data_IF_350203687231
#
_entry.id   IF_350203687231
#
_cell.length_a   1.000
_cell.length_b   1.000
_cell.length_c   1.000
_cell.angle_alpha   90.00
_cell.angle_beta   90.00
_cell.angle_gamma   90.00
#
_symmetry.space_group_name_H-M   'P 1'
#
loop_
_entity.id
_entity.type
_entity.pdbx_description
1 polymer ?
#
# COMPACT_ATOMS: atom_id res chain seq x y z
N UNK A 1 21.81 -12.87 4.49
CA UNK A 1 22.34 -13.94 5.21
C UNK A 1 22.52 -13.71 6.59
N UNK A 2 21.64 -14.74 7.30
CA UNK A 2 21.61 -14.92 8.86
C UNK A 2 23.13 -15.61 9.10
N UNK A 3 23.30 -15.07 10.02
CA UNK A 3 25.09 -15.90 10.77
C UNK A 3 24.29 -16.98 11.40
N UNK A 4 24.81 -18.20 11.18
CA UNK A 4 23.96 -19.22 12.20
C UNK A 4 24.96 -19.16 13.57
N UNK A 5 23.92 -19.12 14.50
CA UNK A 5 24.71 -18.82 15.96
C UNK A 5 24.32 -17.69 16.54
N UNK A 6 24.13 -16.63 15.88
CA UNK A 6 24.02 -15.14 16.44
C UNK A 6 22.33 -15.39 17.66
N UNK A 7 23.16 -14.51 18.69
CA UNK A 7 21.76 -14.39 19.46
C UNK A 7 20.54 -13.41 19.21
N UNK A 8 20.60 -12.89 17.84
CA UNK A 8 19.59 -12.02 17.86
C UNK A 8 19.01 -12.34 16.26
N UNK A 9 18.05 -13.22 16.09
CA UNK A 9 18.14 -14.14 14.77
C UNK A 9 17.59 -13.14 13.94
N UNK A 10 16.22 -12.10 14.22
CA UNK A 10 15.91 -11.22 13.30
C UNK A 10 17.07 -10.18 13.02
N UNK A 11 18.12 -9.72 13.09
CA UNK A 11 19.15 -8.98 12.48
C UNK A 11 19.40 -9.41 11.28
N UNK A 12 19.34 -8.72 10.13
CA UNK A 12 20.02 -8.53 8.68
C UNK A 12 20.99 -7.58 8.80
N UNK A 13 21.86 -7.54 7.83
CA UNK A 13 22.91 -6.51 7.57
C UNK A 13 22.71 -6.22 5.77
N UNK A 14 22.02 -5.03 5.59
CA UNK A 14 21.43 -4.83 4.21
C UNK A 14 23.01 -4.50 3.84
N UNK A 15 24.19 -4.45 4.11
CA UNK A 15 25.43 -4.24 3.41
C UNK A 15 26.33 -4.80 4.15
N UNK A 16 26.78 -6.13 4.40
CA UNK A 16 27.70 -6.31 4.86
C UNK A 16 29.19 -6.34 4.78
N UNK A 17 29.21 -5.95 3.51
CA UNK A 17 30.77 -5.76 2.39
C UNK A 17 30.95 -4.17 3.36
N UNK A 18 30.58 -3.45 4.15
CA UNK A 18 30.92 -2.41 4.65
C UNK A 18 31.85 -2.69 5.64
N UNK A 19 31.51 -4.12 6.28
CA UNK A 19 32.42 -3.63 7.50
C UNK A 19 33.93 -4.23 6.85
N UNK A 20 34.13 -4.94 5.41
CA UNK A 20 35.32 -4.77 5.30
C UNK A 20 36.35 -3.39 5.14
N UNK A 21 35.54 -2.43 5.45
CA UNK A 21 36.63 -0.99 6.08
C UNK A 21 36.99 -0.90 7.34
N UNK A 22 36.60 -1.61 8.04
CA UNK A 22 37.04 -2.11 9.58
C UNK A 22 38.44 -1.50 9.57
N UNK A 23 39.77 -2.64 8.42
CA UNK A 23 40.89 -2.34 8.55
C UNK A 23 41.53 -1.42 8.05
N UNK A 24 40.71 -0.40 7.27
CA UNK A 24 41.11 0.58 6.55
C UNK A 24 42.36 1.52 7.26
N UNK A 25 41.68 2.37 8.60
CA UNK A 25 42.84 3.11 9.02
C UNK A 25 44.05 2.75 9.83
N UNK A 26 43.90 0.89 9.55
CA UNK A 26 45.27 0.38 10.07
C UNK A 26 46.17 -0.16 9.01
N UNK A 27 45.51 -0.10 7.55
CA UNK A 27 46.15 -0.34 6.31
C UNK A 27 46.69 0.90 5.48
N UNK A 28 45.96 2.26 6.13
CA UNK A 28 46.19 3.36 6.04
C UNK A 28 47.54 4.30 6.80
N UNK A 29 48.01 3.52 7.81
CA UNK A 29 49.03 3.59 8.69
C UNK A 29 50.28 2.62 7.93
N UNK A 30 50.02 1.96 7.61
CA UNK A 30 51.45 1.12 6.53
C UNK A 30 51.75 2.19 4.83
N UNK A 31 51.20 3.01 4.40
CA UNK A 31 51.01 3.49 3.52
C UNK A 31 52.14 4.34 3.86
N UNK A 32 53.23 4.26 2.95
CA UNK A 32 54.69 5.39 3.59
C UNK A 32 54.07 6.56 2.97
N UNK A 33 54.49 7.64 4.28
CA UNK A 33 53.77 9.21 4.57
C UNK A 33 54.94 9.87 3.42
N UNK A 34 55.28 10.35 2.47
CA UNK A 34 56.27 10.85 1.70
C UNK A 34 55.91 12.18 2.62
N UNK A 35 57.16 12.46 4.10
CA UNK A 35 57.25 13.65 4.54
C UNK A 35 58.20 14.17 3.34
N UNK A 36 57.25 15.39 2.55
CA UNK A 36 58.49 16.34 2.50
C UNK A 36 59.27 17.19 3.32
N UNK A 37 60.53 16.71 3.70
CA UNK A 37 61.29 17.35 4.27
C UNK A 37 61.93 18.61 3.80
N UNK A 38 61.47 19.70 3.27
CA UNK A 38 61.91 20.64 3.37
C UNK A 38 61.26 21.62 4.22
N UNK A 39 61.88 21.71 5.38
CA UNK A 39 61.79 22.44 6.39
C UNK A 39 62.97 23.25 6.47
N UNK A 40 63.82 24.36 6.39
CA UNK A 40 65.47 24.53 6.92
C UNK A 40 65.09 24.80 8.37
N UNK A 41 65.87 23.58 9.28
CA UNK A 41 65.98 23.10 10.70
C UNK A 41 66.59 24.52 11.20
N UNK A 42 65.51 24.91 11.74
CA UNK A 42 66.29 26.41 12.90
C UNK A 42 66.94 25.68 13.70
N UNK A 43 68.64 25.91 13.74
CA UNK A 43 69.42 25.76 14.90
C UNK A 43 68.99 26.35 16.47
N UNK A 44 68.49 25.77 17.00
CA UNK A 44 67.56 26.31 18.23
C UNK A 44 69.11 25.97 19.14
N UNK A 45 69.61 26.93 20.20
CA UNK A 45 70.48 26.64 21.38
C UNK A 45 70.18 26.16 22.77
N UNK A 46 68.79 25.39 22.48
CA UNK A 46 68.14 25.03 23.44
C UNK A 46 68.69 23.63 24.02
N UNK A 47 68.55 22.73 25.05
CA UNK A 47 68.77 21.29 24.91
C UNK A 47 67.61 20.31 24.99
N UNK A 48 67.43 19.41 24.18
CA UNK A 48 66.37 18.57 24.30
C UNK A 48 65.60 18.71 25.03
N UNK A 49 66.17 18.29 26.31
CA UNK A 49 65.34 18.54 28.06
C UNK A 49 64.69 19.78 27.80
N UNK A 50 65.47 20.91 27.59
CA UNK A 50 64.29 22.23 28.35
C UNK A 50 63.23 22.43 26.93
N UNK A 51 63.87 21.71 25.73
CA UNK A 51 62.29 21.72 24.52
C UNK A 51 61.94 20.69 24.90
N UNK A 52 61.70 19.66 25.58
CA UNK A 52 60.51 18.40 26.18
C UNK A 52 59.81 18.98 27.31
N UNK A 53 60.64 19.82 28.02
CA UNK A 53 59.89 20.44 29.13
C UNK A 53 58.61 21.50 28.69
N UNK A 54 59.04 22.34 27.60
CA UNK A 54 58.14 23.15 27.32
C UNK A 54 57.55 22.89 26.50
N UNK A 55 57.44 22.18 25.61
CA UNK A 55 56.54 20.83 24.97
C UNK A 55 55.86 20.22 25.86
N UNK A 56 55.46 20.51 27.22
CA UNK A 56 54.51 19.97 27.94
C UNK A 56 54.53 18.48 28.06
N UNK A 57 55.12 17.77 29.17
CA UNK A 57 54.75 16.46 28.85
C UNK A 57 53.29 16.41 28.87
N UNK A 58 52.87 16.90 27.61
CA UNK A 58 51.23 16.26 27.81
C UNK A 58 50.88 14.68 27.21
N UNK A 59 50.83 13.70 28.17
CA UNK A 59 50.94 12.01 27.72
C UNK A 59 50.61 11.60 26.98
N UNK A 60 51.68 10.88 26.86
CA UNK A 60 51.10 9.51 25.69
C UNK A 60 50.05 9.02 26.20
N UNK A 61 49.28 9.31 27.18
CA UNK A 61 48.03 8.63 27.74
C UNK A 61 46.91 9.12 27.19
N UNK A 62 46.85 11.00 26.72
CA UNK A 62 46.26 11.62 26.10
C UNK A 62 46.19 11.28 24.71
N UNK A 63 47.18 11.14 23.69
CA UNK A 63 47.51 10.51 22.60
C UNK A 63 46.66 9.25 22.63
N UNK A 64 46.72 8.32 23.47
CA UNK A 64 46.20 7.11 23.09
C UNK A 64 44.88 7.32 23.18
N UNK A 65 44.14 7.99 23.92
CA UNK A 65 42.61 8.07 24.39
C UNK A 65 42.05 8.31 23.16
N UNK A 66 42.94 9.61 22.93
CA UNK A 66 42.30 10.41 21.50
C UNK A 66 42.12 9.24 20.12
N UNK A 67 42.90 8.33 20.36
CA UNK A 67 43.20 7.60 19.03
C UNK A 67 42.16 6.57 19.29
N UNK A 68 42.05 5.92 20.32
CA UNK A 68 41.00 4.98 21.05
C UNK A 68 39.49 5.63 20.27
N UNK A 69 39.15 6.74 20.43
CA UNK A 69 37.86 7.60 21.17
C UNK A 69 37.71 7.53 19.12
N UNK A 70 38.38 7.69 18.29
CA UNK A 70 38.36 7.47 16.77
C UNK A 70 38.07 6.25 16.01
N UNK A 71 38.97 5.01 16.62
CA UNK A 71 38.97 3.97 16.43
C UNK A 71 37.48 3.50 16.55
N UNK A 72 36.87 3.97 18.05
CA UNK A 72 35.59 3.47 18.06
C UNK A 72 34.94 4.13 17.35
N UNK A 73 34.56 5.55 17.03
CA UNK A 73 34.19 6.08 15.99
C UNK A 73 33.74 5.49 14.70
N UNK A 74 34.86 4.96 14.45
CA UNK A 74 35.59 4.43 12.86
C UNK A 74 34.27 3.14 12.90
N UNK A 75 34.64 2.37 13.68
CA UNK A 75 34.05 0.86 14.00
C UNK A 75 32.46 0.92 13.85
N UNK A 76 32.10 1.82 14.81
CA UNK A 76 30.40 2.33 14.82
C UNK A 76 30.02 2.92 13.64
N UNK A 77 31.08 3.20 12.89
CA UNK A 77 30.31 4.48 11.08
C UNK A 77 30.43 2.99 10.60
N UNK A 78 31.13 2.04 10.49
CA UNK A 78 31.06 0.91 9.74
C UNK A 78 30.02 -0.13 9.92
N UNK A 79 29.47 -0.08 11.47
CA UNK A 79 28.26 -0.82 11.89
C UNK A 79 27.26 -0.11 11.04
N UNK A 80 27.36 1.16 11.21
CA UNK A 80 25.89 2.20 10.83
C UNK A 80 26.26 2.20 8.91
N UNK A 81 27.16 2.01 8.46
CA UNK A 81 26.88 1.18 6.76
C UNK A 81 26.52 0.70 6.38
N UNK A 82 26.77 -0.46 7.20
CA UNK A 82 26.31 -1.69 7.37
C UNK A 82 25.01 -2.05 7.22
N UNK A 83 24.04 -1.12 7.76
CA UNK A 83 22.70 -0.91 8.04
C UNK A 83 22.01 -2.00 8.49
N UNK A 84 22.22 -1.82 9.69
CA UNK A 84 21.55 -3.24 10.54
C UNK A 84 20.17 -3.03 10.72
N UNK A 85 18.98 -4.27 10.31
CA UNK A 85 17.59 -4.43 9.99
C UNK A 85 17.22 -4.95 11.37
N UNK A 86 15.96 -4.85 11.75
CA UNK A 86 15.21 -5.96 12.33
C UNK A 86 14.10 -6.05 11.58
N UNK A 87 13.93 -7.30 11.43
CA UNK A 87 12.71 -7.82 10.91
C UNK A 87 11.78 -7.56 11.95
N UNK A 88 10.38 -6.94 11.53
CA UNK A 88 9.16 -6.26 12.37
C UNK A 88 8.37 -8.22 12.41
N UNK A 89 7.55 -7.93 13.18
CA UNK A 89 6.44 -9.32 13.22
C UNK A 89 5.92 -9.00 11.91
N UNK A 90 5.35 -10.58 11.43
CA UNK A 90 5.27 -10.59 10.16
C UNK A 90 3.53 -10.05 10.26
N UNK A 91 3.00 -8.82 9.59
CA UNK A 91 2.09 -8.40 9.13
C UNK A 91 1.07 -8.68 8.15
N UNK A 92 0.13 -10.00 8.08
CA UNK A 92 -0.52 -10.34 6.78
C UNK A 92 -1.72 -9.29 6.58
N UNK A 93 -0.98 -8.55 5.63
CA UNK A 93 -2.16 -7.42 5.29
C UNK A 93 -2.98 -8.30 4.43
N UNK A 94 -4.51 -8.21 5.19
CA UNK A 94 -5.78 -8.49 3.93
C UNK A 94 -5.30 -8.54 2.60
N UNK A 95 -4.59 -9.18 2.12
CA UNK A 95 -3.97 -9.25 0.37
C UNK A 95 -5.13 -9.93 -0.31
N UNK A 96 -6.27 -10.00 0.43
CA UNK A 96 -7.08 -10.88 -1.03
C UNK A 96 -8.58 -10.32 -0.74
N UNK A 97 -8.34 -8.76 -1.19
CA UNK A 97 -10.23 -7.96 -1.65
C UNK A 97 -10.68 -9.03 -2.70
N UNK A 98 -12.40 -9.25 -1.65
CA UNK A 98 -13.33 -10.02 -2.86
C UNK A 98 -12.76 -9.01 -4.28
N UNK A 99 -13.29 -9.79 -5.16
CA UNK A 99 -13.39 -9.24 -6.61
C UNK A 99 -15.09 -9.25 -6.99
N UNK A 100 -15.65 -8.40 -6.71
CA UNK A 100 -16.97 -8.12 -7.13
C UNK A 100 -17.37 -7.24 -8.38
N UNK A 101 -17.91 -7.72 -9.30
CA UNK A 101 -18.65 -7.29 -9.96
C UNK A 101 -20.14 -7.27 -10.15
N UNK A 102 -20.64 -5.94 -9.97
CA UNK A 102 -22.02 -5.41 -9.67
C UNK A 102 -22.65 -5.25 -11.10
N UNK A 103 -23.96 -5.84 -11.75
CA UNK A 103 -24.14 -5.82 -13.00
C UNK A 103 -25.73 -5.19 -12.36
N UNK A 104 -25.58 -4.13 -13.02
CA UNK A 104 -27.55 -2.95 -12.59
C UNK A 104 -28.12 -3.14 -13.73
N UNK A 105 -29.28 -3.18 -13.95
CA UNK A 105 -30.25 -3.48 -14.92
C UNK A 105 -30.50 -1.72 -15.38
N UNK A 106 -30.19 -1.30 -16.28
CA UNK A 106 -31.10 0.27 -16.89
C UNK A 106 -31.75 0.17 -17.16
N UNK A 107 -33.10 -0.92 -18.04
CA UNK A 107 -33.78 -1.18 -18.86
C UNK A 107 -34.80 -0.01 -18.86
N UNK A 108 -36.17 -0.27 -19.34
CA UNK A 108 -37.11 0.63 -19.45
C UNK A 108 -38.20 0.81 -18.08
N UNK A 109 -38.03 -0.76 -17.95
CA UNK A 109 -38.70 -1.33 -16.48
C UNK A 109 -38.27 -0.77 -15.34
N UNK A 110 -36.76 -0.37 -14.95
CA UNK A 110 -35.95 0.37 -13.77
C UNK A 110 -36.51 1.78 -13.61
N UNK A 111 -37.30 2.57 -14.49
CA UNK A 111 -38.41 3.54 -14.48
C UNK A 111 -39.47 3.77 -13.75
N UNK A 112 -39.68 2.54 -13.15
CA UNK A 112 -41.42 2.54 -12.95
C UNK A 112 -41.41 3.19 -11.19
N UNK A 113 -42.11 4.01 -11.13
CA UNK A 113 -42.34 4.25 -9.90
C UNK A 113 -42.96 3.59 -8.66
N UNK A 114 -42.46 2.42 -8.32
CA UNK A 114 -43.00 1.29 -7.62
C UNK A 114 -42.34 1.13 -6.37
N UNK A 115 -41.40 1.56 -6.16
CA UNK A 115 -40.62 1.53 -4.39
C UNK A 115 -40.67 2.61 -3.84
N UNK A 116 -40.66 1.73 -2.40
CA UNK A 116 -40.38 3.06 -1.30
C UNK A 116 -39.12 3.44 -0.97
N UNK A 117 -38.93 4.11 -0.84
CA UNK A 117 -37.55 4.58 0.07
C UNK A 117 -37.90 6.18 1.04
N UNK A 118 -37.67 5.68 2.34
CA UNK A 118 -38.19 6.13 3.36
C UNK A 118 -39.59 5.91 3.41
N UNK A 119 -40.59 7.48 3.06
CA UNK A 119 -41.47 7.83 2.83
C UNK A 119 -41.70 8.25 1.40
N UNK A 120 -41.14 7.99 0.52
CA UNK A 120 -41.21 8.63 -1.15
C UNK A 120 -41.51 7.39 -1.43
N UNK A 121 -41.98 7.23 -2.46
CA UNK A 121 -42.05 6.22 -4.28
C UNK A 121 -41.08 6.75 -4.89
N UNK A 122 -40.44 5.92 -5.25
CA UNK A 122 -39.33 6.55 -6.22
C UNK A 122 -39.41 5.35 -7.03
N UNK A 123 -38.55 5.66 -8.50
CA UNK A 123 -38.01 4.67 -9.45
C UNK A 123 -37.25 3.68 -8.89
N UNK A 124 -37.65 2.41 -9.34
CA UNK A 124 -36.84 1.50 -8.95
C UNK A 124 -35.34 1.89 -9.64
N UNK A 125 -34.98 2.15 -9.95
CA UNK A 125 -33.22 2.39 -10.32
C UNK A 125 -32.35 3.70 -9.48
N UNK A 126 -33.72 4.27 -9.01
CA UNK A 126 -33.17 5.14 -7.62
C UNK A 126 -32.97 4.61 -6.62
N UNK A 127 -34.26 3.91 -6.02
CA UNK A 127 -33.82 2.75 -5.12
C UNK A 127 -32.87 1.72 -5.21
N UNK A 128 -32.26 1.54 -6.35
CA UNK A 128 -31.22 0.71 -6.39
C UNK A 128 -29.71 1.25 -6.12
N UNK A 129 -29.96 2.46 -6.66
CA UNK A 129 -28.86 3.17 -6.27
C UNK A 129 -28.44 3.55 -5.23
N UNK A 130 -29.35 3.76 -4.40
CA UNK A 130 -29.33 4.19 -3.04
C UNK A 130 -29.04 3.16 -2.39
N UNK A 131 -29.71 2.07 -2.37
CA UNK A 131 -29.13 0.50 -1.31
C UNK A 131 -27.62 0.28 -2.14
N UNK A 132 -27.62 -0.24 -3.19
CA UNK A 132 -25.90 0.00 -3.93
C UNK A 132 -24.92 1.31 -3.27
N UNK A 133 -24.88 1.99 -3.19
CA UNK A 133 -24.41 2.98 -2.74
C UNK A 133 -23.82 3.21 -1.08
N UNK A 134 -25.00 2.49 -0.75
CA UNK A 134 -24.88 1.62 1.32
C UNK A 134 -24.13 1.08 0.91
N UNK A 135 -24.50 -0.28 0.26
CA UNK A 135 -23.39 -1.35 -0.07
C UNK A 135 -22.28 -1.26 -0.22
N UNK A 136 -21.78 -0.22 -1.27
CA UNK A 136 -20.63 0.04 -1.59
C UNK A 136 -19.76 0.77 -0.52
N UNK A 137 -20.14 1.59 0.30
CA UNK A 137 -19.61 2.38 1.63
C UNK A 137 -19.38 1.32 2.75
N UNK A 138 -20.02 0.23 2.95
CA UNK A 138 -19.41 -0.80 4.34
C UNK A 138 -18.30 -1.92 3.28
N UNK A 139 -18.20 -1.74 2.51
CA UNK A 139 -17.25 -2.34 1.39
C UNK A 139 -15.62 -1.62 1.07
N UNK A 140 -14.86 -1.04 2.66
CA UNK A 140 -13.57 -0.94 2.18
C UNK A 140 -12.74 -2.07 2.46
N UNK A 141 -11.85 -1.91 1.53
CA UNK A 141 -11.01 -2.96 1.20
C UNK A 141 -11.33 -3.71 0.50
N UNK A 142 -12.12 -3.74 -0.38
CA UNK A 142 -12.81 -4.89 -1.84
C UNK A 142 -12.96 -3.87 -3.00
N UNK A 143 -12.74 -4.85 -4.11
CA UNK A 143 -12.17 -4.49 -5.29
C UNK A 143 -13.65 -4.39 -6.11
N UNK A 144 -13.96 -3.57 -6.56
CA UNK A 144 -15.38 -3.73 -7.05
C UNK A 144 -15.52 -2.72 -8.58
N UNK A 145 -15.99 -3.71 -9.52
CA UNK A 145 -16.45 -3.24 -10.87
C UNK A 145 -17.96 -3.46 -10.77
N UNK A 146 -18.39 -1.57 -11.62
CA UNK A 146 -19.46 -1.49 -12.25
C UNK A 146 -20.46 -1.76 -13.39
N UNK A 147 -20.83 -2.76 -14.05
CA UNK A 147 -21.67 -2.97 -15.28
C UNK A 147 -22.99 -2.76 -15.54
N UNK A 148 -23.36 -1.97 -16.49
CA UNK A 148 -25.01 -1.24 -16.58
C UNK A 148 -25.48 -2.31 -17.65
N UNK A 149 -26.68 -3.09 -18.07
CA UNK A 149 -27.16 -3.63 -19.27
C UNK A 149 -28.24 -3.11 -19.50
N UNK A 150 -28.92 -3.02 -20.61
CA UNK A 150 -30.25 -2.93 -21.11
C UNK A 150 -30.37 -3.82 -22.81
N UNK A 151 -30.44 -3.23 -23.83
CA UNK A 151 -30.30 -3.95 -24.89
C UNK A 151 -28.66 -4.77 -25.06
N UNK A 152 -28.13 -3.62 -24.84
CA UNK A 152 -26.40 -4.39 -24.32
C UNK A 152 -26.19 -4.36 -23.10
N UNK A 153 -24.93 -4.83 -22.79
CA UNK A 153 -23.77 -4.78 -21.47
C UNK A 153 -22.58 -3.88 -21.78
N UNK A 154 -22.31 -2.85 -20.81
CA UNK A 154 -21.15 -1.79 -20.34
C UNK A 154 -20.50 -1.89 -19.36
N UNK A 155 -19.52 -2.29 -19.04
CA UNK A 155 -18.48 -1.70 -18.35
C UNK A 155 -18.48 -0.41 -17.73
N UNK A 156 -18.94 0.24 -16.66
CA UNK A 156 -18.79 1.70 -16.92
C UNK A 156 -17.40 1.48 -15.81
N UNK A 157 -17.32 0.65 -14.55
CA UNK A 157 -15.46 0.80 -13.78
C UNK A 157 -15.18 -0.45 -14.14
N UNK A 158 -13.73 -0.55 -14.17
CA UNK A 158 -13.17 -1.97 -14.06
C UNK A 158 -13.24 -2.02 -12.61
N UNK A 159 -12.83 -3.56 -12.25
CA UNK A 159 -12.56 -4.02 -10.80
C UNK A 159 -11.64 -2.89 -10.55
N UNK A 160 -11.99 -2.13 -9.27
CA UNK A 160 -10.78 -1.06 -8.47
C UNK A 160 -11.35 -1.30 -7.13
N UNK A 161 -10.26 -1.07 -6.05
CA UNK A 161 -10.05 -0.54 -5.10
C UNK A 161 -10.54 0.93 -4.68
N UNK A 162 -11.16 1.64 -5.89
CA UNK A 162 -11.21 3.21 -5.85
C UNK A 162 -13.09 3.07 -5.90
N UNK A 163 -13.68 2.91 -4.51
CA UNK A 163 -14.81 2.62 -4.02
C UNK A 163 -15.98 4.22 -5.09
N UNK A 164 -14.98 5.21 -4.65
CA UNK A 164 -15.46 6.14 -4.48
C UNK A 164 -16.17 6.67 -6.09
N UNK A 165 -15.42 6.29 -7.20
CA UNK A 165 -15.07 6.03 -8.49
C UNK A 165 -16.49 5.61 -9.17
N UNK A 166 -16.63 4.31 -8.06
CA UNK A 166 -17.76 3.30 -8.62
C UNK A 166 -18.69 3.82 -8.67
N UNK A 167 -18.78 4.55 -6.76
CA UNK A 167 -19.66 5.23 -6.73
C UNK A 167 -20.41 6.64 -7.69
N UNK A 168 -19.50 7.09 -8.14
CA UNK A 168 -20.23 8.77 -8.83
C UNK A 168 -20.57 7.76 -10.32
N UNK A 169 -20.04 6.43 -10.35
CA UNK A 169 -20.53 6.08 -11.89
C UNK A 169 -21.77 5.54 -11.61
N UNK A 170 -22.22 4.97 -10.42
CA UNK A 170 -23.22 4.43 -9.72
C UNK A 170 -24.20 5.27 -10.27
N UNK A 171 -23.83 6.84 -9.37
CA UNK A 171 -24.76 8.33 -9.46
C UNK A 171 -25.22 8.37 -10.39
N UNK A 172 -23.97 8.20 -11.77
CA UNK A 172 -24.87 8.66 -13.16
C UNK A 172 -25.59 8.13 -14.21
N UNK A 173 -25.50 7.16 -13.79
CA UNK A 173 -26.53 5.51 -14.38
C UNK A 173 -27.92 6.42 -14.42
N UNK A 174 -28.39 6.10 -15.88
CA UNK A 174 -29.71 6.65 -16.09
C UNK A 174 -31.05 5.47 -16.79
N UNK A 175 -31.83 5.70 -16.69
CA UNK A 175 -32.76 4.40 -16.89
C UNK A 175 -32.69 4.42 -18.61
N UNK A 176 -32.28 3.38 -19.51
CA UNK A 176 -32.26 3.57 -21.15
C UNK A 176 -30.46 3.75 -21.28
N UNK A 177 -30.09 3.78 -20.70
CA UNK A 177 -28.52 3.95 -20.97
C UNK A 177 -27.77 3.00 -21.70
N UNK A 178 -28.22 1.65 -21.26
CA UNK A 178 -28.20 0.80 -22.14
C UNK A 178 -28.84 0.13 -22.87
N UNK A 179 -29.71 0.90 -23.25
CA UNK A 179 -31.14 0.44 -24.09
C UNK A 179 -31.98 0.26 -23.46
N UNK A 180 -33.32 -0.10 -23.86
CA UNK A 180 -34.92 -0.21 -22.97
C UNK A 180 -35.18 -1.80 -22.96
N UNK A 181 -34.19 -2.56 -23.38
CA UNK A 181 -34.52 -3.96 -23.26
C UNK A 181 -33.39 -4.63 -22.72
N UNK A 182 -33.34 -5.94 -22.30
CA UNK A 182 -32.85 -6.55 -21.05
C UNK A 182 -32.35 -7.81 -21.60
N UNK A 183 -30.82 -7.82 -21.34
CA UNK A 183 -29.64 -8.53 -21.92
C UNK A 183 -29.09 -9.14 -21.00
N UNK A 184 -29.98 -10.00 -19.85
CA UNK A 184 -28.98 -10.69 -18.96
C UNK A 184 -27.96 -11.65 -19.26
N UNK A 185 -27.83 -12.22 -20.48
CA UNK A 185 -27.02 -13.46 -20.93
C UNK A 185 -25.70 -12.72 -21.43
N UNK A 186 -25.57 -11.17 -22.18
CA UNK A 186 -24.50 -10.75 -22.26
C UNK A 186 -24.17 -9.92 -21.24
N UNK A 187 -24.27 -9.83 -20.21
CA UNK A 187 -24.28 -8.75 -19.16
C UNK A 187 -23.82 -10.01 -18.14
N UNK A 188 -23.80 -10.87 -17.93
CA UNK A 188 -23.16 -11.98 -17.66
C UNK A 188 -21.80 -12.69 -18.11
N UNK A 189 -22.19 -12.48 -19.36
CA UNK A 189 -20.71 -13.26 -20.31
C UNK A 189 -19.86 -12.20 -20.11
N UNK A 190 -20.24 -10.44 -20.12
CA UNK A 190 -19.26 -9.65 -19.81
C UNK A 190 -18.83 -9.67 -18.57
N UNK A 191 -19.50 -10.15 -17.59
CA UNK A 191 -19.34 -9.42 -16.40
C UNK A 191 -17.83 -11.11 -15.91
N UNK A 192 -18.25 -12.38 -16.58
CA UNK A 192 -17.03 -12.93 -16.23
C UNK A 192 -16.07 -13.05 -17.15
N UNK A 193 -16.24 -12.08 -18.44
CA UNK A 193 -14.82 -11.92 -19.37
C UNK A 193 -14.00 -11.22 -18.47
N UNK A 194 -14.19 -9.88 -17.68
CA UNK A 194 -13.47 -9.48 -16.49
C UNK A 194 -13.06 -9.63 -15.34
N UNK A 195 -13.93 -11.04 -14.98
CA UNK A 195 -13.46 -11.92 -13.84
C UNK A 195 -12.44 -12.23 -14.30
N UNK A 196 -12.65 -13.09 -15.14
CA UNK A 196 -11.94 -14.74 -15.45
C UNK A 196 -9.97 -13.95 -15.45
N UNK A 197 -9.75 -12.92 -15.34
CA UNK A 197 -8.21 -12.43 -15.01
C UNK A 197 -8.17 -12.14 -13.43
N UNK A 198 -8.87 -12.62 -12.64
CA UNK A 198 -8.74 -11.85 -11.36
C UNK A 198 -8.74 -13.08 -10.72
N UNK A 199 -8.03 -13.47 -9.46
CA UNK A 199 -7.35 -14.85 -8.86
C UNK A 199 -9.44 -15.64 -8.66
N UNK A 200 -8.88 -16.61 -9.02
CA UNK A 200 -9.86 -17.99 -8.85
C UNK A 200 -10.47 -18.06 -6.70
N UNK A 201 -11.69 -18.03 -7.09
CA UNK A 201 -12.35 -18.37 -5.62
C UNK A 201 -12.99 -17.33 -4.85
N UNK A 202 -12.41 -16.01 -5.59
CA UNK A 202 -13.26 -14.96 -5.09
C UNK A 202 -13.83 -13.93 -6.50
N UNK A 203 -14.03 -14.85 -7.48
CA UNK A 203 -14.92 -14.36 -8.70
C UNK A 203 -16.30 -14.21 -8.38
N UNK A 204 -17.14 -13.08 -8.23
CA UNK A 204 -18.33 -13.15 -7.82
C UNK A 204 -19.13 -11.76 -8.98
N UNK A 205 -20.44 -11.94 -8.91
CA UNK A 205 -21.43 -11.64 -9.43
C UNK A 205 -22.40 -10.88 -9.01
N UNK A 206 -22.51 -9.76 -8.59
CA UNK A 206 -24.12 -9.82 -8.38
C UNK A 206 -24.83 -8.97 -8.89
N UNK A 207 -26.11 -9.75 -9.75
CA UNK A 207 -26.65 -9.71 -11.05
C UNK A 207 -28.33 -8.84 -10.72
N UNK A 208 -28.29 -7.56 -10.13
CA UNK A 208 -29.04 -6.65 -10.14
C UNK A 208 -30.40 -6.17 -11.41
N UNK A 209 -31.44 -7.14 -11.78
CA UNK A 209 -32.71 -7.01 -13.04
C UNK A 209 -33.99 -6.87 -11.97
N UNK A 210 -34.94 -6.27 -12.96
CA UNK A 210 -36.37 -6.14 -12.44
C UNK A 210 -37.26 -6.83 -13.36
N UNK A 211 -36.26 -7.91 -14.86
CA UNK A 211 -37.21 -7.88 -15.93
C UNK A 211 -36.87 -9.64 -16.43
N UNK A 212 -37.54 -9.98 -17.35
CA UNK A 212 -37.06 -11.02 -18.33
C UNK A 212 -36.52 -10.38 -19.31
N UNK A 213 -35.14 -11.61 -19.50
CA UNK A 213 -34.43 -11.45 -20.88
C UNK A 213 -35.15 -11.22 -21.64
N UNK A 214 -34.96 -10.42 -22.35
CA UNK A 214 -35.60 -10.45 -23.95
C UNK A 214 -35.03 -10.02 -25.20
N UNK A 215 -33.67 -9.64 -24.85
CA UNK A 215 -32.49 -9.09 -25.72
C UNK A 215 -31.07 -9.99 -25.34
N UNK A 216 -30.03 -9.42 -26.36
CA UNK A 216 -28.96 -10.16 -26.28
C UNK A 216 -28.52 -11.56 -27.17
N UNK A 217 -27.56 -11.31 -27.47
CA UNK A 217 -26.74 -12.37 -28.50
C UNK A 217 -27.21 -13.94 -27.51
N UNK A 218 -26.07 -13.72 -26.09
CA UNK A 218 -26.05 -15.12 -24.95
C UNK A 218 -27.36 -15.70 -24.88
N UNK A 219 -27.70 -16.82 -24.65
CA UNK A 219 -28.77 -16.56 -23.59
C UNK A 219 -28.48 -17.20 -22.15
N UNK A 220 -29.37 -16.79 -21.11
CA UNK A 220 -28.96 -16.45 -20.07
C UNK A 220 -29.06 -18.08 -19.22
N UNK A 221 -29.25 -18.96 -19.72
CA UNK A 221 -28.72 -20.18 -19.25
C UNK A 221 -27.39 -20.48 -19.63
N UNK A 222 -26.83 -20.40 -21.36
CA UNK A 222 -25.78 -20.94 -21.65
C UNK A 222 -24.79 -19.47 -20.82
N UNK A 223 -24.67 -18.52 -20.36
CA UNK A 223 -23.95 -17.41 -20.20
C UNK A 223 -23.32 -17.87 -18.20
N UNK A 224 -24.58 -18.52 -17.99
CA UNK A 224 -24.15 -19.33 -16.67
C UNK A 224 -23.47 -20.27 -16.79
N UNK A 225 -23.55 -21.19 -17.61
CA UNK A 225 -22.81 -22.23 -18.11
C UNK A 225 -20.90 -22.10 -17.96
N UNK A 226 -21.20 -20.76 -18.78
CA UNK A 226 -19.79 -20.19 -19.38
C UNK A 226 -18.97 -19.56 -18.13
N UNK A 227 -20.21 -18.97 -16.90
CA UNK A 227 -19.81 -18.59 -15.31
C UNK A 227 -18.87 -19.34 -14.67
N UNK A 228 -19.93 -20.64 -14.86
CA UNK A 228 -19.55 -21.84 -13.88
C UNK A 228 -18.18 -22.36 -14.54
N UNK A 229 -17.94 -22.67 -15.50
CA UNK A 229 -16.74 -22.86 -16.10
C UNK A 229 -15.47 -22.07 -16.08
N UNK A 230 -16.17 -20.78 -15.69
CA UNK A 230 -15.04 -19.88 -14.89
C UNK A 230 -14.77 -19.82 -13.54
N UNK A 231 -15.48 -20.28 -13.19
CA UNK A 231 -15.72 -20.40 -11.31
C UNK A 231 -16.62 -19.00 -11.09
N UNK A 232 -17.18 -18.63 -11.89
CA UNK A 232 -17.92 -17.01 -11.25
C UNK A 232 -18.79 -17.85 -10.71
N UNK A 233 -18.88 -17.14 -9.05
CA UNK A 233 -20.51 -17.22 -8.76
C UNK A 233 -21.46 -15.69 -9.28
N UNK A 234 -22.28 -16.49 -9.61
CA UNK A 234 -23.30 -15.66 -9.44
C UNK A 234 -24.49 -15.46 -8.77
N UNK A 235 -24.95 -14.28 -8.08
CA UNK A 235 -26.28 -13.88 -7.22
C UNK A 235 -27.14 -12.87 -8.01
N UNK A 236 -27.92 -13.67 -8.64
CA UNK A 236 -29.15 -12.89 -9.70
C UNK A 236 -30.30 -11.99 -8.02
N UNK A 237 -29.89 -10.98 -8.33
CA UNK A 237 -31.06 -10.33 -7.23
C UNK A 237 -32.14 -10.05 -8.19
N UNK A 238 -33.53 -10.33 -7.89
CA UNK A 238 -34.75 -9.91 -8.10
C UNK A 238 -35.52 -8.70 -7.86
N UNK A 239 -35.70 -7.84 -8.12
CA UNK A 239 -36.02 -6.38 -8.18
C UNK A 239 -37.07 -5.74 -8.76
N UNK A 240 -38.07 -5.46 -7.62
CA UNK A 240 -39.69 -5.07 -7.96
C UNK A 240 -40.54 -5.33 -7.12
N UNK A 241 -41.20 -4.43 -7.32
CA UNK A 241 -42.72 -4.30 -6.06
C UNK A 241 -43.60 -5.40 -7.42
N UNK A 242 -44.29 -5.86 -6.19
CA UNK A 242 -45.14 -6.98 -6.52
C UNK A 242 -46.89 -6.20 -8.03
N UNK A 243 -46.10 -5.18 -8.36
CA UNK A 243 -46.90 -4.67 -9.62
C UNK A 243 -48.13 -4.05 -9.86
N UNK A 244 -48.76 -4.30 -8.67
CA UNK A 244 -49.89 -4.01 -8.64
C UNK A 244 -50.51 -2.38 -7.48
N UNK A 245 -51.32 -1.17 -8.42
CA UNK A 245 -51.73 -0.34 -7.70
C UNK A 245 -53.05 -1.03 -7.19
N UNK A 246 -53.02 -1.02 -5.99
CA UNK A 246 -53.63 -1.74 -5.02
C UNK A 246 -54.54 -0.05 -4.35
N UNK A 247 -55.74 0.64 -5.49
CA UNK A 247 -56.45 1.68 -5.38
C UNK A 247 -58.03 0.69 -5.23
N UNK A 248 -57.88 1.17 -3.61
CA UNK A 248 -59.30 0.57 -2.27
C UNK A 248 -59.40 -0.77 -2.50
N UNK A 249 -58.58 -1.66 -2.47
CA UNK A 249 -58.14 -3.09 -2.10
C UNK A 249 -58.91 -3.85 -3.27
N UNK A 250 -58.72 -3.43 -4.92
CA UNK A 250 -59.02 -3.78 -5.66
C UNK A 250 -57.66 -3.83 -6.84
N UNK A 251 -56.94 -5.05 -7.08
CA UNK A 251 -56.28 -5.24 -8.13
C UNK A 251 -56.26 -4.65 -9.36
N UNK A 252 -55.85 -3.72 -9.64
CA UNK A 252 -56.37 -2.69 -11.30
C UNK A 252 -55.45 -2.76 -12.06
N UNK A 253 -54.48 -3.98 -11.89
CA UNK A 253 -53.13 -4.33 -12.89
C UNK A 253 -53.37 -4.94 -13.05
N UNK A 254 -53.35 -5.72 -14.15
CA UNK A 254 -53.04 -6.87 -14.83
C UNK A 254 -51.20 -6.62 -14.56
N UNK A 255 -50.62 -7.87 -13.93
CA UNK A 255 -49.30 -7.03 -13.29
C UNK A 255 -48.83 -7.41 -14.48
N UNK A 256 -47.16 -6.57 -15.15
CA UNK A 256 -46.57 -6.56 -15.66
C UNK A 256 -45.44 -7.76 -15.76
N UNK A 257 -45.30 -7.80 -16.72
CA UNK A 257 -44.50 -9.62 -16.95
C UNK A 257 -43.33 -9.78 -15.65
N UNK A 258 -44.03 -10.78 -15.27
CA UNK A 258 -43.28 -11.58 -13.69
C UNK A 258 -41.78 -11.73 -13.92
N UNK A 259 -41.40 -11.41 -13.23
CA UNK A 259 -39.87 -11.77 -13.50
C UNK A 259 -39.55 -13.27 -13.52
N UNK A 260 -38.91 -13.32 -14.62
CA UNK A 260 -38.07 -14.84 -14.50
C UNK A 260 -37.54 -15.50 -13.76
N UNK A 261 -38.10 -15.67 -12.28
CA UNK A 261 -37.68 -16.67 -11.64
C UNK A 261 -37.24 -17.30 -11.33
N UNK A 262 -37.48 -18.85 -12.48
CA UNK A 262 -37.22 -19.68 -12.47
C UNK A 262 -36.06 -19.80 -13.36
N UNK A 263 -35.59 -18.73 -14.25
CA UNK A 263 -34.53 -18.75 -14.94
C UNK A 263 -33.36 -17.91 -14.16
N UNK A 264 -33.58 -17.57 -13.20
CA UNK A 264 -32.63 -16.28 -12.49
C UNK A 264 -32.20 -17.63 -11.11
N UNK A 265 -33.10 -18.60 -10.51
CA UNK A 265 -32.80 -19.74 -9.86
C UNK A 265 -31.92 -20.29 -10.39
N UNK A 266 -32.14 -20.80 -11.70
CA UNK A 266 -31.02 -21.71 -12.44
C UNK A 266 -29.39 -21.42 -12.80
N UNK A 267 -29.46 -20.05 -13.04
CA UNK A 267 -28.09 -19.53 -13.43
C UNK A 267 -27.67 -19.54 -12.24
N UNK A 268 -28.20 -18.95 -10.66
CA UNK A 268 -27.58 -19.10 -9.61
C UNK A 268 -27.23 -20.50 -9.02
N UNK A 269 -28.23 -21.29 -9.33
CA UNK A 269 -27.89 -22.98 -9.10
C UNK A 269 -26.61 -23.92 -9.71
N UNK A 270 -26.49 -23.01 -11.54
CA UNK A 270 -25.08 -23.75 -12.07
C UNK A 270 -23.85 -23.11 -11.49
N UNK A 271 -23.99 -21.72 -11.14
CA UNK A 271 -22.96 -21.01 -10.51
C UNK A 271 -22.22 -21.25 -9.10
N UNK A 272 -23.58 -21.68 -8.60
CA UNK A 272 -23.07 -22.40 -7.30
C UNK A 272 -23.36 -20.91 -6.43
N UNK A 273 -24.12 -20.06 -7.23
CA UNK A 273 -24.44 -18.75 -5.93
C UNK A 273 -25.78 -18.96 -5.12
N UNK A 274 -26.62 -18.22 -5.09
CA UNK A 274 -27.86 -17.93 -4.71
C UNK A 274 -28.89 -16.97 -5.38
N UNK A 275 -30.11 -17.52 -5.42
CA UNK A 275 -31.21 -16.37 -5.84
C UNK A 275 -32.12 -15.79 -4.83
N UNK A 276 -31.88 -14.10 -4.96
CA UNK A 276 -32.69 -13.31 -3.80
C UNK A 276 -33.75 -13.07 -4.60
N UNK A 277 -34.83 -12.55 -3.80
CA UNK A 277 -35.88 -12.21 -4.04
C UNK A 277 -36.14 -10.24 -3.32
N UNK A 278 -36.18 -9.31 -4.11
CA UNK A 278 -36.13 -7.73 -3.14
C UNK A 278 -37.53 -7.26 -3.38
N UNK A 279 -38.57 -7.17 -2.83
CA UNK A 279 -40.00 -6.41 -3.20
C UNK A 279 -39.56 -5.06 -2.71
N UNK A 280 -38.48 -4.59 -1.62
CA UNK A 280 -37.98 -3.38 -0.84
C UNK A 280 -37.17 -2.76 -1.47
N UNK A 281 -36.62 -1.78 -0.58
CA UNK A 281 -35.14 -1.37 -0.24
C UNK A 281 -34.62 -2.28 0.96
N UNK A 282 -35.38 -2.27 1.85
CA UNK A 282 -35.16 -3.10 3.16
C UNK A 282 -34.74 -4.38 3.01
N UNK A 283 -35.53 -5.24 2.00
CA UNK A 283 -35.35 -6.62 1.84
C UNK A 283 -34.15 -6.96 0.65
N UNK A 284 -33.67 -5.53 0.05
CA UNK A 284 -32.35 -5.18 -0.65
C UNK A 284 -31.27 -4.87 0.01
N UNK A 285 -31.57 -4.27 1.26
CA UNK A 285 -29.89 -4.15 2.35
C UNK A 285 -30.27 -5.16 3.02
N UNK A 286 -31.02 -6.32 3.24
CA UNK A 286 -30.80 -7.15 3.92
C UNK A 286 -30.17 -8.01 3.14
N UNK A 287 -30.38 -8.68 1.55
CA UNK A 287 -30.00 -9.43 0.65
C UNK A 287 -28.24 -9.21 0.91
N UNK A 288 -27.81 -7.97 0.49
CA UNK A 288 -26.58 -7.11 0.78
C UNK A 288 -25.69 -7.75 2.09
N UNK A 289 -26.47 -7.79 3.35
CA UNK A 289 -25.79 -7.90 4.13
C UNK A 289 -25.55 -9.67 4.27
N UNK A 290 -26.16 -11.08 3.58
CA UNK A 290 -26.46 -11.98 3.53
C UNK A 290 -24.61 -12.35 2.70
N UNK A 291 -24.89 -11.57 1.77
CA UNK A 291 -24.26 -11.89 0.90
C UNK A 291 -22.69 -11.57 1.31
N UNK A 292 -22.49 -10.30 2.19
CA UNK A 292 -21.34 -10.68 3.14
C UNK A 292 -21.22 -11.92 3.78
N UNK A 293 -22.22 -12.25 4.31
CA UNK A 293 -21.73 -13.75 5.24
C UNK A 293 -21.39 -15.05 4.42
N UNK A 294 -22.00 -14.72 3.32
CA UNK A 294 -21.67 -15.73 2.20
C UNK A 294 -20.37 -15.89 1.51
N UNK A 295 -19.79 -14.74 1.38
CA UNK A 295 -18.64 -14.53 1.18
C UNK A 295 -17.85 -13.76 1.67
N UNK A 296 -17.07 -14.65 2.84
CA UNK A 296 -16.00 -14.06 4.33
C UNK A 296 -15.05 -13.85 3.57
N UNK A 297 -14.08 -12.79 3.57
CA UNK A 297 -12.48 -12.66 2.86
C UNK A 297 -11.69 -13.65 4.06
N UNK A 298 -10.99 -14.66 3.19
CA UNK A 298 -10.61 -15.63 3.28
C UNK A 298 -9.14 -15.51 3.45
N UNK A 299 -8.54 -14.12 2.97
CA UNK A 299 -7.48 -14.60 2.59
C UNK A 299 -6.37 -14.19 3.21
N UNK A 300 -5.29 -14.98 4.00
CA UNK A 300 -3.96 -14.50 4.43
C UNK A 300 -3.16 -14.31 3.04
N UNK A 301 -2.94 -13.19 3.13
CA UNK A 301 -1.76 -12.42 2.19
C UNK A 301 -0.57 -13.08 2.66
N UNK A 302 -0.07 -13.21 1.43
CA UNK A 302 1.91 -13.68 1.80
C UNK A 302 2.30 -12.58 3.28
N UNK A 303 2.98 -12.86 4.23
CA UNK A 303 3.31 -12.21 5.68
C UNK A 303 4.09 -11.19 4.33
N UNK A 304 4.32 -10.26 5.47
CA UNK A 304 5.09 -9.04 4.99
C UNK A 304 5.86 -8.61 6.39
N UNK A 305 7.12 -9.24 6.41
CA UNK A 305 7.66 -8.29 7.43
C UNK A 305 8.40 -7.42 7.36
N UNK A 306 7.68 -6.04 7.65
CA UNK A 306 8.53 -4.98 7.63
C UNK A 306 9.82 -4.78 8.09
N UNK A 307 10.69 -4.12 7.80
CA UNK A 307 12.12 -4.20 7.77
C UNK A 307 12.50 -2.89 8.61
N UNK A 308 12.39 -2.74 9.94
CA UNK A 308 13.12 -1.62 11.17
C UNK A 308 14.29 -1.42 11.04
N UNK A 309 14.57 0.22 10.40
CA UNK A 309 16.10 0.35 10.11
C UNK A 309 16.41 0.24 11.57
N UNK A 310 17.79 0.03 12.44
CA UNK A 310 18.35 0.74 13.53
C UNK A 310 19.43 1.26 13.27
N UNK A 311 20.37 1.58 12.36
CA UNK A 311 21.78 2.09 11.88
C UNK A 311 21.76 3.46 12.61
N UNK A 312 20.69 4.09 12.61
CA UNK A 312 20.58 5.76 13.36
C UNK A 312 21.32 5.85 14.43
N UNK A 313 21.21 4.46 16.04
CA UNK A 313 21.63 4.41 16.51
C UNK A 313 23.32 4.08 16.45
N UNK A 314 23.91 3.51 15.62
CA UNK A 314 25.10 3.41 15.39
C UNK A 314 25.73 4.70 15.29
N UNK A 315 25.08 5.55 14.09
CA UNK A 315 25.56 6.65 13.58
C UNK A 315 25.40 7.57 14.32
N UNK A 316 24.37 8.11 15.23
CA UNK A 316 24.59 8.65 16.43
C UNK A 316 25.93 8.47 17.66
N UNK A 317 26.16 7.17 17.91
CA UNK A 317 27.45 6.95 18.63
C UNK A 317 28.37 7.10 17.90
N UNK A 318 28.93 7.28 16.64
CA UNK A 318 30.16 7.25 16.06
C UNK A 318 30.16 9.28 15.98
N UNK A 319 28.94 9.63 15.59
CA UNK A 319 29.18 10.78 15.62
C UNK A 319 29.75 11.84 17.47
N UNK A 320 28.90 11.26 18.25
CA UNK A 320 29.20 11.81 19.65
C UNK A 320 30.78 10.95 20.11
N UNK A 321 31.34 10.14 20.19
CA UNK A 321 32.65 9.63 20.01
C UNK A 321 33.59 10.61 18.51
N UNK A 322 33.47 10.62 17.68
CA UNK A 322 34.00 11.53 16.87
C UNK A 322 33.78 13.21 17.47
N UNK A 323 32.74 13.49 18.10
CA UNK A 323 32.82 15.23 18.68
C UNK A 323 33.66 15.05 19.75
N UNK A 324 33.56 14.05 20.72
CA UNK A 324 34.31 14.11 22.69
C UNK A 324 35.84 13.75 21.50
N UNK A 325 35.87 13.08 20.62
CA UNK A 325 37.73 13.10 19.86
C UNK A 325 38.04 14.27 19.97
N UNK A 326 37.17 15.38 18.92
CA UNK A 326 37.59 16.78 18.68
C UNK A 326 37.54 17.70 19.56
N UNK A 327 36.59 17.25 20.69
CA UNK A 327 36.67 18.21 22.49
C UNK A 327 37.69 18.04 22.85
N UNK A 328 38.47 16.68 22.58
CA UNK A 328 39.30 16.42 23.89
C UNK A 328 40.78 16.99 23.66
N UNK A 329 41.25 17.78 24.61
CA UNK A 329 42.34 18.60 24.88
C UNK A 329 43.50 18.30 24.88
N UNK A 330 43.78 16.77 24.24
CA UNK A 330 45.13 16.42 23.76
C UNK A 330 45.77 16.89 22.11
N UNK A 331 45.00 17.44 21.98
CA UNK A 331 45.03 18.26 20.43
C UNK A 331 44.46 19.51 20.30
N UNK A 332 45.36 20.76 21.05
CA UNK A 332 45.62 22.00 20.91
C UNK A 332 45.89 22.10 19.66
N UNK A 333 44.64 21.88 18.31
CA UNK A 333 45.09 22.02 17.40
C UNK A 333 45.82 23.68 16.74
N UNK A 334 46.77 23.37 16.53
CA UNK A 334 47.57 24.32 15.49
C UNK A 334 47.13 24.14 13.75
N UNK A 335 45.39 24.07 14.00
CA UNK A 335 45.05 24.13 12.54
C UNK A 335 44.30 25.02 11.86
N UNK A 336 43.05 25.50 12.67
CA UNK A 336 42.16 26.50 12.44
C UNK A 336 42.23 27.95 12.74
N UNK A 337 42.67 28.06 13.75
CA UNK A 337 43.31 29.61 14.34
C UNK A 337 44.50 29.94 13.10
N UNK A 338 45.53 29.12 13.10
CA UNK A 338 45.80 29.68 12.11
C UNK A 338 46.00 30.00 10.30
N UNK A 339 45.06 29.59 9.86
CA UNK A 339 44.11 29.96 8.82
C UNK A 339 42.85 31.33 8.80
N UNK A 340 42.96 31.46 9.55
CA UNK A 340 42.07 32.55 9.71
C UNK A 340 43.15 33.96 10.21
N UNK A 341 43.90 33.50 10.43
CA UNK A 341 44.54 35.26 11.02
C UNK A 341 45.94 35.10 9.95
N UNK A 342 45.66 34.48 8.86
CA UNK A 342 46.86 34.66 7.95
C UNK A 342 46.65 35.77 6.63
N UNK A 343 45.80 36.43 6.88
CA UNK A 343 45.65 37.03 5.24
C UNK A 343 45.44 38.54 5.49
N UNK A 344 46.62 38.81 6.27
CA UNK A 344 47.37 39.86 6.12
C UNK A 344 48.40 40.32 6.01
N UNK A 345 49.18 41.37 5.74
CA UNK A 345 50.44 41.43 4.57
C UNK A 345 52.00 40.77 5.87
N UNK A 346 52.64 39.66 4.58
CA UNK A 346 53.65 39.15 5.23
C UNK A 346 55.10 39.80 6.59
N UNK A 347 54.37 40.92 6.83
CA UNK A 347 55.15 41.41 7.81
C UNK A 347 54.88 41.67 9.07
N UNK A 348 54.39 41.19 9.56
CA UNK A 348 53.77 41.19 10.82
C UNK A 348 53.83 40.24 11.92
N UNK A 349 53.45 38.84 11.71
CA UNK A 349 53.06 38.02 11.80
C UNK A 349 54.35 36.67 12.61
N UNK A 350 55.80 37.47 12.55
CA UNK A 350 56.85 36.53 12.86
C UNK A 350 57.36 36.74 14.32
N UNK A 351 56.42 37.45 15.27
CA UNK A 351 56.47 37.54 16.62
C UNK A 351 55.72 37.18 17.87
N UNK A 352 54.27 36.24 17.50
CA UNK A 352 54.05 35.70 18.72
C UNK A 352 53.16 34.64 18.46
N UNK A 353 53.30 33.64 17.05
CA UNK A 353 53.08 32.33 16.72
C UNK A 353 53.98 31.60 17.31
N UNK A 354 53.71 30.88 19.05
CA UNK A 354 54.85 29.69 19.50
C UNK A 354 53.93 28.02 18.89
N UNK A 355 53.02 28.41 17.60
CA UNK A 355 52.11 27.05 17.21
C UNK A 355 52.82 27.03 15.68
N UNK A 356 54.04 27.21 15.80
CA UNK A 356 54.62 26.94 14.24
C UNK A 356 55.96 26.56 14.38
N UNK A 357 56.11 25.16 15.58
CA UNK A 357 57.32 24.45 16.03
C UNK A 357 57.18 23.33 15.67
#
# INVERSE_FOLDING_TARGET
MTLPGWPWPDLLLAWPWALLALPLPWLMRWWPRRVAAEGAALRVPWSARQLQEIAGGSGRDGARVHRLLLWLAWCCLCVALARPQLLGEAVSPPTQARQLMLAMDVSGSMGEPDMVLGRQVVERLVAAKAVLADFLDRRAGDRVGLLVFGDRAYALTPITADLASVREQLGDAVVGLAGRETAIGDAIALAVKRLRDQPEGQRVLILLTDGVSNAGVLSPLRAADLAATEQVRVYPVAFGGDGGMKLFGMDLGQGQDPVDEATLRQIAERTGGRFFRARDTAELAGIYAELDRLEPVTAKGPALRPRNEVYFWALGVAMLLGALAWLWPGRRACTWTCFLRCTGPVRSCCGRCVCCR
#
